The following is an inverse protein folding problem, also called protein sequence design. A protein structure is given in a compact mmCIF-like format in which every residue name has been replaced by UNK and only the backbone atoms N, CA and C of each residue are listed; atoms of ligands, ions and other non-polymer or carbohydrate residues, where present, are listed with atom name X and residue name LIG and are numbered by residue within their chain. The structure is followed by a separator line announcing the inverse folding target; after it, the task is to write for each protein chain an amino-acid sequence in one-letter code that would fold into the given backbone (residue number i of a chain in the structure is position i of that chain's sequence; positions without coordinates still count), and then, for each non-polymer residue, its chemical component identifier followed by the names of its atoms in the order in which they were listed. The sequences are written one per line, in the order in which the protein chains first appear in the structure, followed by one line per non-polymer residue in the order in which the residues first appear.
data_IF_649619131029
#
_entry.id   IF_649619131029
#
_cell.length_a   1.000
_cell.length_b   1.000
_cell.length_c   1.000
_cell.angle_alpha   90.00
_cell.angle_beta   90.00
_cell.angle_gamma   90.00
#
_symmetry.space_group_name_H-M   'P 1'
#
loop_
_entity.id
_entity.type
_entity.pdbx_description
1 polymer ?
#
# COMPACT_ATOMS: atom_id res chain seq x y z
N UNK A 1 -9.62 -8.54 -25.54
CA UNK A 1 -10.21 -7.24 -25.18
C UNK A 1 -9.97 -6.79 -23.94
N UNK A 2 -8.65 -6.66 -23.42
CA UNK A 2 -8.54 -6.23 -22.17
C UNK A 2 -7.45 -5.11 -21.95
N UNK A 3 -6.57 -4.81 -23.15
CA UNK A 3 -5.71 -3.54 -23.12
C UNK A 3 -6.41 -2.14 -22.97
N UNK A 4 -7.38 -2.29 -24.29
CA UNK A 4 -7.80 -0.75 -24.21
C UNK A 4 -8.67 -0.40 -23.42
N UNK A 5 -9.40 -0.76 -23.22
CA UNK A 5 -10.31 -0.56 -22.12
C UNK A 5 -9.82 -0.06 -20.66
N UNK A 6 -8.86 -0.31 -20.27
CA UNK A 6 -7.94 -0.05 -18.89
C UNK A 6 -7.09 1.20 -19.41
N UNK A 7 -6.34 1.39 -20.23
CA UNK A 7 -6.02 2.69 -20.77
C UNK A 7 -7.28 4.01 -20.71
N UNK A 8 -8.37 3.15 -21.47
CA UNK A 8 -9.20 4.51 -21.40
C UNK A 8 -9.88 5.35 -20.45
N UNK A 9 -10.12 3.86 -18.86
CA UNK A 9 -10.39 4.28 -17.58
C UNK A 9 -9.53 4.67 -17.05
N UNK A 10 -8.12 4.90 -17.37
CA UNK A 10 -6.78 5.56 -16.66
C UNK A 10 -7.02 6.84 -16.95
N UNK A 11 -6.90 7.23 -18.73
CA UNK A 11 -7.07 8.54 -18.93
C UNK A 11 -8.42 9.08 -18.40
N UNK A 12 -9.51 8.69 -18.44
CA UNK A 12 -10.23 9.13 -18.02
C UNK A 12 -10.38 9.78 -16.05
N UNK A 13 -9.79 8.82 -15.68
CA UNK A 13 -9.60 9.17 -14.04
C UNK A 13 -8.28 10.62 -13.83
N UNK A 14 -7.46 10.47 -14.91
CA UNK A 14 -5.94 11.90 -15.33
C UNK A 14 -6.60 12.66 -15.52
N UNK A 15 -7.72 12.34 -16.56
CA UNK A 15 -8.54 13.59 -16.99
C UNK A 15 -9.43 14.78 -15.83
N UNK A 16 -10.18 13.72 -14.95
CA UNK A 16 -11.12 14.36 -13.78
C UNK A 16 -10.29 14.79 -12.82
N UNK A 17 -8.71 14.23 -12.69
CA UNK A 17 -8.16 14.95 -11.24
C UNK A 17 -7.26 16.49 -12.22
N UNK A 18 -6.98 16.17 -13.38
CA UNK A 18 -6.08 17.34 -14.21
C UNK A 18 -7.43 18.45 -14.16
N UNK A 19 -8.90 18.14 -14.29
CA UNK A 19 -10.09 19.31 -14.83
C UNK A 19 -10.22 19.52 -13.48
N UNK A 20 -9.81 19.37 -12.30
CA UNK A 20 -10.17 19.44 -11.00
C UNK A 20 -9.23 20.47 -10.27
N UNK A 21 -7.82 20.12 -11.16
CA UNK A 21 -6.40 20.74 -10.52
C UNK A 21 -6.62 19.95 -8.85
N UNK A 22 -6.93 18.47 -8.56
CA UNK A 22 -6.52 17.51 -7.41
C UNK A 22 -5.02 17.72 -6.71
N UNK A 23 -4.47 17.40 -7.54
CA UNK A 23 -2.99 17.46 -7.56
C UNK A 23 -2.41 18.58 -6.76
N UNK A 24 -2.99 19.59 -7.42
CA UNK A 24 -2.05 21.01 -6.96
C UNK A 24 -3.17 21.31 -5.57
N UNK A 25 -4.44 20.95 -5.25
CA UNK A 25 -4.80 21.08 -4.00
C UNK A 25 -4.36 20.36 -3.27
N UNK A 26 -3.79 18.76 -3.59
CA UNK A 26 -3.44 18.27 -2.28
C UNK A 26 -1.79 18.64 -2.11
N UNK A 27 -0.93 19.43 -3.03
CA UNK A 27 0.20 19.85 -2.71
C UNK A 27 0.05 20.90 -1.98
N UNK A 28 -0.52 21.77 -2.24
CA UNK A 28 -0.93 22.64 -1.37
C UNK A 28 -1.36 22.83 0.33
N UNK A 29 -2.21 21.93 0.48
CA UNK A 29 -2.78 21.02 1.79
C UNK A 29 -1.28 20.42 2.53
N UNK A 30 -0.53 19.98 1.66
CA UNK A 30 0.52 18.88 2.06
C UNK A 30 1.33 20.18 2.72
N UNK A 31 1.84 21.03 2.19
CA UNK A 31 2.37 21.86 2.17
C UNK A 31 2.02 22.78 3.51
N UNK A 32 1.15 23.33 3.72
CA UNK A 32 0.54 24.02 5.05
C UNK A 32 0.59 23.18 6.14
N UNK A 33 0.35 21.76 5.89
CA UNK A 33 0.56 20.64 7.24
C UNK A 33 2.08 21.08 7.66
N UNK A 34 2.98 20.27 6.48
CA UNK A 34 4.37 20.35 6.75
C UNK A 34 5.39 21.84 7.53
N UNK A 35 4.52 22.70 6.93
CA UNK A 35 5.10 24.21 7.44
C UNK A 35 4.32 24.55 8.80
N UNK A 36 2.85 25.13 8.79
CA UNK A 36 1.70 25.34 9.72
C UNK A 36 2.13 24.14 11.02
N UNK A 37 2.48 23.02 10.74
CA UNK A 37 2.17 21.72 11.97
C UNK A 37 0.99 21.83 13.07
N UNK A 38 -0.16 22.50 12.41
CA UNK A 38 -0.99 22.44 13.59
C UNK A 38 -1.91 21.45 14.11
N UNK A 39 -1.59 21.71 15.54
CA UNK A 39 -1.81 20.59 16.75
C UNK A 39 -3.25 19.18 16.09
N UNK A 40 -4.01 19.97 15.48
CA UNK A 40 -5.56 19.20 14.92
C UNK A 40 -5.27 19.42 13.06
N UNK A 41 -4.52 18.42 12.92
CA UNK A 41 -4.43 18.38 11.48
C UNK A 41 -5.55 18.04 10.32
N UNK A 42 -6.60 17.30 11.26
CA UNK A 42 -8.14 17.49 10.53
C UNK A 42 -8.68 18.46 9.93
N UNK A 43 -8.85 18.93 11.88
CA UNK A 43 -9.36 20.79 11.59
C UNK A 43 -9.27 21.61 10.64
N UNK A 44 -7.74 21.13 10.23
CA UNK A 44 -7.02 22.29 9.70
C UNK A 44 -7.14 21.87 7.92
N UNK A 45 -6.93 20.59 7.85
CA UNK A 45 -7.58 20.30 6.02
C UNK A 45 -8.79 20.66 6.23
N UNK A 46 -10.01 20.29 7.07
CA UNK A 46 -10.84 20.33 6.57
C UNK A 46 -11.36 22.52 6.43
N UNK A 47 -10.85 23.05 7.42
CA UNK A 47 -10.93 24.55 6.67
C UNK A 47 -10.18 25.15 6.02
N UNK A 48 -8.85 24.42 5.57
CA UNK A 48 -8.42 24.76 4.55
C UNK A 48 -9.00 25.01 3.04
N UNK A 49 -9.87 23.20 3.15
CA UNK A 49 -10.96 23.00 2.14
C UNK A 49 -11.71 23.63 2.13
N UNK A 50 -12.51 23.95 2.88
CA UNK A 50 -13.51 25.25 2.68
C UNK A 50 -13.33 26.51 2.78
N UNK A 51 -11.80 26.86 3.03
CA UNK A 51 -11.74 28.29 2.14
C UNK A 51 -11.28 27.96 0.74
N UNK A 52 -10.73 26.54 -0.01
CA UNK A 52 -10.89 26.86 -1.36
C UNK A 52 -12.13 26.79 -1.72
N UNK A 53 -13.12 25.69 -1.42
CA UNK A 53 -14.74 26.09 -1.96
C UNK A 53 -15.12 27.60 -1.84
N UNK A 54 -14.90 28.26 -1.02
CA UNK A 54 -15.95 29.96 -0.71
C UNK A 54 -14.94 30.44 -1.78
N UNK A 55 -13.99 30.49 -1.89
CA UNK A 55 -12.86 31.20 -3.40
C UNK A 55 -13.65 30.91 -5.15
N UNK A 56 -14.42 31.75 -5.42
CA UNK A 56 -14.92 31.12 -6.82
C UNK A 56 -13.78 31.53 -7.85
N UNK A 57 -13.46 30.44 -8.25
CA UNK A 57 -11.94 29.83 -9.18
C UNK A 57 -12.21 30.56 -10.61
N UNK A 58 -11.08 32.05 -9.94
CA UNK A 58 -11.02 32.31 -11.16
C UNK A 58 -8.99 32.46 -11.43
N UNK A 59 -8.49 31.78 -10.91
CA UNK A 59 -6.86 32.06 -10.64
C UNK A 59 -6.52 30.66 -9.93
N UNK A 60 -5.61 29.73 -11.06
CA UNK A 60 -5.27 28.78 -10.45
C UNK A 60 -4.78 28.86 -8.78
N UNK A 61 -4.45 27.32 -7.86
CA UNK A 61 -3.94 27.48 -6.96
C UNK A 61 -2.46 27.37 -6.71
N UNK A 62 -2.10 28.04 -6.21
CA UNK A 62 -0.88 28.24 -5.50
C UNK A 62 -0.62 27.41 -4.81
N UNK A 63 0.80 26.92 -4.55
CA UNK A 63 1.05 25.53 -3.75
C UNK A 63 1.48 26.47 -2.33
N UNK A 64 1.49 27.51 -1.78
CA UNK A 64 1.48 27.56 -0.91
C UNK A 64 0.22 28.56 0.13
N UNK A 65 -0.78 28.29 -0.97
CA UNK A 65 -2.34 28.78 -0.79
C UNK A 65 -3.08 29.05 0.63
N UNK A 66 -1.79 27.52 1.36
CA UNK A 66 -2.33 27.66 2.97
C UNK A 66 -1.27 27.88 3.89
N UNK A 67 -0.48 28.28 3.31
CA UNK A 67 0.69 28.90 4.50
C UNK A 67 0.38 30.29 4.81
N UNK A 68 0.21 30.12 6.33
CA UNK A 68 0.32 31.47 7.14
C UNK A 68 0.80 32.39 7.00
N UNK A 69 1.33 33.60 6.50
CA UNK A 69 2.18 34.48 5.99
C UNK A 69 1.95 35.06 7.19
N UNK A 70 3.59 34.93 8.07
CA UNK A 70 3.68 35.87 9.27
C UNK A 70 4.04 37.61 8.31
N UNK A 71 3.77 38.50 9.29
CA UNK A 71 3.57 39.95 8.67
C UNK A 71 4.93 40.42 8.53
N UNK A 72 5.81 40.85 7.27
CA UNK A 72 6.92 41.83 7.37
C UNK A 72 7.28 41.29 6.41
N UNK A 73 7.72 41.42 4.82
CA UNK A 73 8.26 41.92 4.01
C UNK A 73 8.22 41.70 2.33
N UNK A 74 7.23 42.45 2.20
CA UNK A 74 7.09 42.80 0.38
C UNK A 74 9.06 42.42 -0.04
N UNK A 75 9.30 42.35 -1.18
CA UNK A 75 10.40 42.47 -1.77
C UNK A 75 10.14 41.49 -3.30
N UNK A 76 10.02 41.95 -4.45
CA UNK A 76 10.10 41.36 -5.23
C UNK A 76 12.13 42.23 -5.61
N UNK A 77 12.62 40.97 -6.38
CA UNK A 77 13.60 40.91 -6.92
C UNK A 77 14.08 39.62 -7.39
N UNK A 78 14.57 39.32 -8.53
CA UNK A 78 15.30 38.79 -9.35
C UNK A 78 16.94 38.31 -8.34
N UNK A 79 17.16 36.61 -8.22
CA UNK A 79 18.58 36.69 -8.36
C UNK A 79 18.70 35.15 -8.46
N UNK A 80 19.56 34.58 -9.01
CA UNK A 80 19.73 33.56 -9.64
C UNK A 80 20.81 32.91 -8.69
N UNK A 81 20.75 31.73 -8.17
CA UNK A 81 21.69 30.67 -7.12
C UNK A 81 21.47 29.67 -8.26
N UNK A 82 22.33 29.35 -9.13
CA UNK A 82 22.83 27.67 -9.73
C UNK A 82 24.02 27.15 -8.46
N UNK A 83 22.89 26.40 -7.98
CA UNK A 83 23.93 25.17 -7.35
C UNK A 83 24.76 24.23 -8.07
N UNK A 84 25.82 24.28 -8.40
CA UNK A 84 26.48 23.18 -9.13
C UNK A 84 26.43 22.05 -8.22
N UNK A 85 25.70 20.96 -8.66
CA UNK A 85 26.94 19.30 -8.10
C UNK A 85 27.66 18.84 -9.08
N UNK A 86 29.17 18.80 -8.50
CA UNK A 86 30.01 18.32 -9.67
C UNK A 86 29.86 16.46 -9.46
N UNK A 87 29.93 15.65 -10.58
CA UNK A 87 30.10 14.34 -10.67
C UNK A 87 31.68 13.83 -10.08
N UNK A 88 31.17 13.43 -8.62
CA UNK A 88 32.48 13.07 -8.37
C UNK A 88 32.24 11.10 -8.79
N UNK A 89 33.57 10.21 -8.71
CA UNK A 89 33.67 8.75 -9.69
C UNK A 89 33.27 8.15 -8.86
N UNK A 90 32.21 6.86 -9.28
CA UNK A 90 31.97 5.79 -8.72
C UNK A 90 33.26 4.84 -8.95
N UNK A 91 33.90 4.46 -7.72
CA UNK A 91 34.73 3.55 -7.85
C UNK A 91 33.91 2.38 -8.06
N UNK A 92 34.38 1.48 -9.32
CA UNK A 92 34.17 -0.17 -9.94
C UNK A 92 35.00 -0.84 -8.97
N UNK A 93 33.61 -1.99 -7.73
CA UNK A 93 34.42 -2.59 -6.85
C UNK A 93 33.59 -3.74 -7.26
N UNK A 94 34.24 -5.27 -7.92
CA UNK A 94 33.82 -6.60 -7.82
C UNK A 94 32.86 -6.96 -7.59
N UNK A 95 32.00 -7.97 -8.47
CA UNK A 95 30.80 -8.54 -7.70
C UNK A 95 31.79 -10.29 -6.81
N UNK A 96 31.28 -9.59 -5.99
CA UNK A 96 31.86 -11.22 -4.95
C UNK A 96 30.43 -12.07 -4.20
N UNK A 97 30.62 -13.24 -5.03
CA UNK A 97 29.56 -14.52 -5.18
C UNK A 97 29.13 -14.47 -3.76
N UNK A 98 27.84 -14.86 -3.58
CA UNK A 98 27.51 -15.07 -1.96
C UNK A 98 27.47 -16.56 -1.76
N UNK A 99 27.76 -16.97 -0.71
CA UNK A 99 28.65 -18.28 0.09
C UNK A 99 27.35 -18.71 0.32
N UNK A 100 26.77 -20.34 0.27
CA UNK A 100 25.88 -20.97 0.58
C UNK A 100 26.23 -21.11 1.98
N UNK A 101 25.13 -21.29 2.90
CA UNK A 101 25.11 -21.50 4.35
C UNK A 101 23.50 -21.86 4.76
N UNK A 102 23.69 -23.61 4.68
CA UNK A 102 22.49 -24.17 5.40
C UNK A 102 22.62 -23.91 6.94
N UNK A 103 21.41 -23.70 7.50
CA UNK A 103 21.14 -24.72 8.88
C UNK A 103 19.68 -24.35 9.01
N UNK A 104 19.02 -25.26 9.81
CA UNK A 104 18.12 -25.88 10.40
C UNK A 104 16.19 -26.16 9.87
N UNK A 105 15.39 -26.86 10.03
CA UNK A 105 15.00 -27.57 9.69
C UNK A 105 13.52 -26.98 9.16
N UNK A 106 13.34 -27.19 7.84
CA UNK A 106 12.07 -26.29 6.65
C UNK A 106 11.57 -27.77 6.72
N UNK A 107 10.49 -28.14 7.65
CA UNK A 107 9.32 -29.00 7.37
C UNK A 107 8.73 -28.62 5.63
N UNK A 108 9.40 -29.16 4.74
CA UNK A 108 9.19 -29.32 3.52
C UNK A 108 7.97 -30.15 3.57
N UNK A 109 6.74 -29.87 4.00
CA UNK A 109 5.58 -30.31 3.62
C UNK A 109 5.26 -30.41 2.07
N UNK A 110 4.98 -31.57 1.34
CA UNK A 110 5.04 -31.63 -0.34
C UNK A 110 3.95 -30.81 -0.68
N UNK A 111 3.92 -29.96 -1.94
CA UNK A 111 2.81 -29.29 -2.65
C UNK A 111 1.54 -30.30 -2.42
N UNK A 112 1.60 -31.10 -2.09
CA UNK A 112 0.54 -32.61 -2.21
C UNK A 112 0.01 -32.26 -0.90
N UNK A 113 0.57 -32.51 0.00
CA UNK A 113 0.17 -32.34 1.40
C UNK A 113 -0.95 -30.70 1.35
N UNK A 114 -0.46 -29.85 0.60
CA UNK A 114 -0.93 -28.37 0.65
C UNK A 114 -2.62 -28.54 0.20
N UNK A 115 -2.13 -29.14 -0.88
CA UNK A 115 -3.58 -29.01 -1.71
C UNK A 115 -4.84 -30.48 -1.13
N UNK A 116 -4.43 -30.98 -0.14
CA UNK A 116 -5.16 -32.36 0.53
C UNK A 116 -5.62 -31.39 2.15
N UNK A 117 -4.95 -30.73 2.85
CA UNK A 117 -5.17 -30.05 3.57
C UNK A 117 -6.24 -28.67 3.03
N UNK A 118 -6.01 -28.22 1.76
CA UNK A 118 -7.28 -26.80 1.56
C UNK A 118 -8.18 -27.56 0.43
N UNK A 119 -8.75 -29.11 0.41
CA UNK A 119 -9.42 -29.39 -0.23
C UNK A 119 -10.89 -29.20 0.40
N UNK A 120 -11.79 -28.64 -0.06
CA UNK A 120 -12.59 -28.30 -0.09
C UNK A 120 -13.19 -26.77 0.59
N UNK A 121 -11.87 -26.15 1.23
CA UNK A 121 -11.66 -24.74 1.74
C UNK A 121 -11.45 -23.82 0.97
N UNK A 122 -12.20 -22.96 0.95
CA UNK A 122 -12.49 -21.80 -0.22
C UNK A 122 -11.22 -20.55 0.14
N UNK A 123 -10.81 -19.95 -0.46
CA UNK A 123 -9.61 -18.68 -0.45
C UNK A 123 -10.39 -17.30 -0.69
N UNK A 124 -10.96 -16.94 -0.20
CA UNK A 124 -11.43 -15.51 -0.68
C UNK A 124 -10.58 -14.23 -0.83
N UNK A 125 -10.20 -13.34 -1.66
CA UNK A 125 -9.75 -12.30 -1.32
C UNK A 125 -10.62 -11.01 -1.40
N UNK A 126 -10.39 -10.31 -0.35
CA UNK A 126 -11.60 -9.27 0.02
C UNK A 126 -10.94 -7.72 -0.71
N UNK A 127 -11.52 -7.28 -1.23
CA UNK A 127 -10.69 -6.09 -2.02
C UNK A 127 -12.31 -4.97 -1.55
N UNK A 128 -11.78 -4.20 -1.85
CA UNK A 128 -12.42 -2.56 -1.84
C UNK A 128 -11.84 -1.21 -1.02
N UNK A 129 -12.70 -0.04 -1.40
CA UNK A 129 -11.67 1.07 -1.01
C UNK A 129 -12.09 1.91 0.65
N UNK A 130 -11.24 2.54 1.12
CA UNK A 130 -11.60 3.41 2.41
C UNK A 130 -13.04 3.10 2.51
N UNK A 131 -12.90 2.62 3.75
CA UNK A 131 -14.60 3.01 4.27
C UNK A 131 -15.77 2.38 3.57
N UNK A 132 -15.06 1.51 2.71
CA UNK A 132 -15.70 0.24 2.13
C UNK A 132 -16.55 -0.71 3.45
N UNK A 133 -16.40 -0.66 4.19
CA UNK A 133 -17.24 -1.91 5.29
C UNK A 133 -16.27 -3.46 5.16
N UNK A 134 -15.09 -3.75 4.57
CA UNK A 134 -14.55 -4.85 4.62
C UNK A 134 -14.11 -5.60 5.80
N UNK A 135 -13.45 -4.97 6.42
CA UNK A 135 -13.77 -5.58 8.18
C UNK A 135 -14.64 -6.25 8.65
N UNK A 136 -15.99 -5.27 8.56
CA UNK A 136 -17.26 -5.72 8.93
C UNK A 136 -17.98 -7.00 8.56
N UNK A 137 -17.70 -7.10 6.87
CA UNK A 137 -18.19 -8.20 6.55
C UNK A 137 -16.97 -9.60 6.70
N UNK A 138 -15.93 -9.24 6.57
CA UNK A 138 -14.96 -10.15 7.30
C UNK A 138 -15.53 -10.84 8.68
N UNK A 139 -15.14 -9.79 9.23
CA UNK A 139 -15.84 -10.46 11.20
C UNK A 139 -17.40 -11.46 10.93
N UNK A 140 -18.67 -10.18 9.91
CA UNK A 140 -19.77 -11.26 9.59
C UNK A 140 -19.86 -12.64 8.95
N UNK A 141 -18.82 -12.81 8.18
CA UNK A 141 -18.46 -14.17 7.42
C UNK A 141 -17.77 -14.99 8.18
N UNK A 142 -16.11 -14.77 9.26
CA UNK A 142 -16.17 -15.78 10.35
C UNK A 142 -16.66 -16.22 11.21
N UNK A 143 -18.25 -15.64 11.67
CA UNK A 143 -19.01 -15.34 12.49
C UNK A 143 -19.67 -16.83 12.14
N UNK A 144 -20.59 -16.30 10.96
CA UNK A 144 -21.54 -16.79 10.14
C UNK A 144 -20.59 -18.87 9.33
N UNK A 145 -19.67 -18.43 9.10
CA UNK A 145 -18.88 -19.54 8.73
C UNK A 145 -18.26 -20.18 8.77
N UNK A 146 -17.74 -19.92 9.55
CA UNK A 146 -16.05 -20.23 10.24
C UNK A 146 -14.84 -20.36 9.90
N UNK A 147 -14.96 -18.84 9.03
CA UNK A 147 -14.02 -18.80 7.80
C UNK A 147 -12.49 -18.19 9.59
N UNK A 148 -11.43 -18.32 8.33
CA UNK A 148 -10.55 -17.28 9.41
C UNK A 148 -10.11 -16.31 8.31
N UNK A 149 -10.47 -14.95 8.75
CA UNK A 149 -9.50 -13.69 8.34
C UNK A 149 -8.04 -13.69 8.58
N UNK A 150 -7.16 -14.05 7.39
CA UNK A 150 -5.85 -13.38 7.42
C UNK A 150 -5.71 -12.17 6.76
N UNK A 151 -5.20 -11.54 7.35
CA UNK A 151 -4.80 -9.34 7.17
C UNK A 151 -3.20 -9.30 6.34
N UNK A 152 -2.89 -9.11 5.37
CA UNK A 152 -1.65 -9.19 4.56
C UNK A 152 -0.90 -8.34 5.47
N UNK A 153 -1.45 -6.98 6.17
CA UNK A 153 -0.98 -6.00 7.09
C UNK A 153 -0.56 -6.56 8.50
N UNK A 154 -1.27 -7.35 8.89
CA UNK A 154 -1.34 -7.87 10.26
C UNK A 154 0.26 -8.95 10.61
N UNK A 155 0.46 -9.94 9.89
CA UNK A 155 1.00 -10.41 9.00
C UNK A 155 2.30 -9.79 8.60
N UNK A 156 2.55 -9.18 8.29
CA UNK A 156 3.76 -8.11 8.03
C UNK A 156 3.77 -7.49 9.29
N UNK A 157 2.95 -6.92 10.06
CA UNK A 157 3.71 -6.42 11.55
C UNK A 157 4.03 -7.29 12.27
N UNK A 158 3.16 -8.71 11.98
CA UNK A 158 3.62 -9.45 13.30
C UNK A 158 5.36 -10.43 13.12
N UNK A 159 5.51 -9.90 11.75
CA UNK A 159 6.93 -10.64 11.21
C UNK A 159 7.76 -9.39 11.61
N UNK A 160 7.48 -7.98 11.61
CA UNK A 160 8.71 -6.90 12.38
C UNK A 160 8.57 -6.77 13.96
N UNK A 161 8.11 -7.00 14.71
CA UNK A 161 7.82 -7.30 16.19
C UNK A 161 8.87 -8.20 16.31
N UNK A 162 9.67 -9.31 15.77
CA UNK A 162 10.81 -9.77 16.21
C UNK A 162 11.85 -9.32 15.61
N UNK A 163 12.71 -8.11 15.99
CA UNK A 163 14.01 -7.81 15.31
C UNK A 163 15.05 -8.74 15.63
N UNK A 164 15.00 -9.99 16.46
CA UNK A 164 15.98 -11.01 16.34
C UNK A 164 15.87 -11.58 14.79
N UNK A 165 15.19 -11.66 13.98
CA UNK A 165 15.19 -12.21 12.69
C UNK A 165 15.71 -11.32 11.46
N UNK A 166 16.74 -12.53 10.18
CA UNK A 166 16.62 -11.19 9.27
C UNK A 166 15.38 -10.62 8.89
N UNK A 167 14.52 -11.45 8.55
CA UNK A 167 12.72 -11.10 7.66
C UNK A 167 12.65 -9.85 8.47
N UNK A 168 12.43 -10.06 9.75
CA UNK A 168 11.55 -9.00 10.13
C UNK A 168 12.61 -7.80 10.71
N UNK A 169 13.91 -7.55 10.74
CA UNK A 169 14.62 -6.50 10.17
C UNK A 169 14.28 -6.00 8.69
N UNK A 170 14.57 -6.61 8.28
CA UNK A 170 14.34 -6.49 6.36
C UNK A 170 12.62 -5.55 6.24
N UNK A 171 11.69 -6.34 6.96
CA UNK A 171 10.43 -5.94 6.71
C UNK A 171 10.21 -4.41 7.47
N UNK A 172 11.09 -4.24 8.57
CA UNK A 172 10.91 -2.78 9.40
C UNK A 172 11.50 -1.78 8.64
N UNK A 173 13.15 -1.99 8.04
CA UNK A 173 13.37 -1.12 7.29
C UNK A 173 12.49 -0.83 5.96
N UNK A 174 11.83 -1.71 5.40
CA UNK A 174 11.19 -1.72 4.40
C UNK A 174 9.91 -0.87 4.49
N UNK A 175 9.20 -0.58 5.66
CA UNK A 175 7.77 -0.23 6.17
C UNK A 175 8.23 0.88 6.66
N UNK A 176 9.87 1.28 7.58
CA UNK A 176 9.92 2.29 7.79
C UNK A 176 10.68 3.85 6.29
N UNK A 177 10.81 3.00 5.25
CA UNK A 177 11.21 3.89 4.42
C UNK A 177 10.36 3.49 3.13
N UNK A 178 8.59 3.27 3.42
CA UNK A 178 7.58 3.40 2.51
C UNK A 178 7.77 2.49 1.51
N UNK A 179 8.81 1.54 1.15
CA UNK A 179 9.37 0.91 0.22
C UNK A 179 8.16 -0.39 0.41
N UNK A 180 7.45 -1.13 -1.09
CA UNK A 180 6.77 -2.49 -0.95
C UNK A 180 7.65 -3.65 -0.64
N UNK A 181 7.12 -4.32 0.48
CA UNK A 181 7.90 -5.71 0.34
C UNK A 181 6.98 -6.74 -0.87
N UNK A 182 7.99 -7.36 -1.32
CA UNK A 182 8.12 -8.46 -2.66
C UNK A 182 6.52 -9.40 -2.70
N UNK A 183 6.36 -9.17 -3.66
CA UNK A 183 4.74 -10.46 -3.60
C UNK A 183 5.21 -11.91 -2.64
N UNK A 184 6.10 -12.10 -3.32
CA UNK A 184 6.85 -13.64 -2.97
C UNK A 184 6.99 -13.50 -1.59
N UNK A 185 7.48 -12.68 -0.98
CA UNK A 185 7.45 -12.24 0.48
C UNK A 185 5.99 -12.39 1.01
N UNK A 186 4.96 -11.88 1.01
CA UNK A 186 3.34 -11.73 1.34
C UNK A 186 2.63 -12.90 1.11
N UNK A 187 3.20 -13.63 -0.18
CA UNK A 187 2.73 -14.85 -0.36
C UNK A 187 3.20 -16.09 0.39
N UNK A 188 4.40 -16.30 0.84
CA UNK A 188 4.86 -16.95 1.79
C UNK A 188 4.34 -17.30 3.48
N UNK A 189 4.15 -15.36 4.02
CA UNK A 189 3.32 -15.46 4.84
C UNK A 189 2.18 -15.75 5.22
N UNK A 190 1.22 -15.69 3.66
CA UNK A 190 -0.02 -15.84 3.90
C UNK A 190 -0.26 -17.49 4.05
N UNK A 191 0.84 -18.19 2.97
CA UNK A 191 1.10 -19.69 3.11
C UNK A 191 1.09 -20.59 4.30
N UNK A 192 2.21 -19.48 5.29
CA UNK A 192 2.31 -20.14 6.85
C UNK A 192 1.32 -20.09 7.39
N UNK A 193 0.72 -18.89 7.47
CA UNK A 193 -0.49 -18.62 8.16
C UNK A 193 -1.64 -19.58 7.56
N UNK A 194 -2.17 -19.25 6.38
CA UNK A 194 -2.91 -20.71 6.11
C UNK A 194 -3.31 -21.92 6.43
N UNK A 195 -1.40 -22.13 7.11
CA UNK A 195 -1.09 -23.67 7.35
C UNK A 195 -1.09 -23.94 8.74
N UNK A 196 -0.70 -23.08 9.49
CA UNK A 196 -0.88 -22.76 10.82
C UNK A 196 -2.66 -23.14 11.20
N UNK A 197 -3.56 -22.67 10.37
CA UNK A 197 -5.17 -22.67 10.68
C UNK A 197 -5.99 -23.52 10.02
N UNK A 198 -4.80 -24.19 9.18
CA UNK A 198 -5.69 -25.41 8.32
C UNK A 198 -6.71 -26.56 8.41
N UNK A 199 -6.26 -26.92 9.61
CA UNK A 199 -7.06 -27.87 10.54
C UNK A 199 -8.27 -27.54 11.11
N UNK A 200 -8.79 -26.01 11.46
CA UNK A 200 -9.64 -25.30 12.03
C UNK A 200 -10.60 -24.49 11.28
N UNK A 201 -9.61 -23.87 10.05
CA UNK A 201 -10.67 -23.36 9.24
C UNK A 201 -11.46 -23.97 8.19
N UNK A 202 -12.72 -23.42 8.19
CA UNK A 202 -13.80 -23.84 6.78
C UNK A 202 -13.35 -23.07 5.85
N UNK A 203 -12.66 -22.33 5.71
CA UNK A 203 -12.23 -21.48 4.71
C UNK A 203 -11.08 -20.27 4.87
N UNK A 204 -11.18 -19.28 3.92
CA UNK A 204 -10.18 -18.08 4.33
C UNK A 204 -10.08 -16.89 3.66
N UNK A 205 -10.29 -16.44 4.40
CA UNK A 205 -10.49 -14.79 3.94
C UNK A 205 -9.12 -13.82 3.92
N UNK A 206 -8.65 -13.75 2.78
CA UNK A 206 -7.12 -12.63 2.53
C UNK A 206 -7.51 -11.33 2.48
N UNK A 207 -7.30 -9.97 3.34
CA UNK A 207 -7.73 -8.85 3.80
C UNK A 207 -6.29 -8.55 3.41
N UNK A 208 -6.40 -7.08 2.32
CA UNK A 208 -5.17 -6.05 1.80
C UNK A 208 -4.07 -6.53 1.28
N UNK A 209 -4.25 -7.73 0.45
CA UNK A 209 -3.79 -8.59 -1.03
C UNK A 209 -4.78 -9.13 -2.44
N UNK A 210 -4.58 -9.16 -3.41
CA UNK A 210 -3.12 -7.90 -3.97
C UNK A 210 -4.23 -6.59 -4.03
N UNK A 211 -3.03 -5.56 -3.49
CA UNK A 211 -3.52 -4.46 -3.85
C UNK A 211 -2.88 -3.91 -5.01
N UNK A 212 -2.21 -4.19 -6.33
CA UNK A 212 -2.24 -4.14 -7.50
C UNK A 212 -2.41 -5.30 -8.02
N UNK A 213 -2.06 -4.79 -9.58
CA UNK A 213 -2.67 -5.94 -10.66
C UNK A 213 -1.88 -7.19 -10.83
N UNK A 214 -0.36 -6.75 -10.94
CA UNK A 214 0.56 -7.70 -10.67
C UNK A 214 0.73 -8.76 -9.53
N UNK A 215 0.23 -8.23 -8.45
CA UNK A 215 0.25 -9.28 -7.27
C UNK A 215 -0.75 -10.60 -7.84
N UNK A 216 -1.81 -9.53 -8.12
CA UNK A 216 -3.14 -10.76 -8.94
C UNK A 216 -2.49 -11.07 -10.06
N UNK A 217 -1.75 -11.31 -10.85
CA UNK A 217 -1.14 -12.02 -11.56
C UNK A 217 -0.47 -13.06 -10.89
N UNK A 218 0.37 -12.64 -9.94
CA UNK A 218 1.68 -14.02 -9.25
C UNK A 218 0.28 -15.21 -8.32
N UNK A 219 -0.64 -14.83 -7.75
CA UNK A 219 -1.11 -15.40 -7.15
C UNK A 219 -1.90 -16.20 -8.50
N UNK A 220 -2.73 -16.04 -9.30
CA UNK A 220 -3.08 -16.81 -10.39
C UNK A 220 -2.27 -17.81 -11.02
N UNK A 221 -1.05 -17.62 -11.17
CA UNK A 221 0.15 -18.41 -11.50
C UNK A 221 0.23 -19.92 -10.91
N UNK A 222 -0.18 -19.65 -9.03
CA UNK A 222 0.36 -20.07 -7.96
C UNK A 222 -1.21 -20.70 -8.28
N UNK A 223 -1.12 -22.34 -8.35
CA UNK A 223 -2.44 -22.85 -8.51
C UNK A 223 -3.69 -23.46 -7.40
N UNK A 224 -3.87 -22.52 -6.44
CA UNK A 224 -5.01 -22.07 -5.41
C UNK A 224 -6.16 -21.79 -6.43
N UNK A 225 -7.49 -22.20 -6.20
CA UNK A 225 -8.38 -21.81 -7.28
C UNK A 225 -8.99 -20.62 -5.96
N UNK A 226 -9.02 -19.06 -6.73
CA UNK A 226 -8.55 -18.29 -5.75
C UNK A 226 -10.34 -17.26 -6.49
N UNK A 227 -11.20 -17.12 -5.33
CA UNK A 227 -12.13 -16.61 -5.81
C UNK A 227 -12.36 -14.89 -4.99
N UNK A 228 -12.34 -14.42 -6.37
CA UNK A 228 -12.52 -12.70 -6.11
C UNK A 228 -13.68 -11.87 -5.50
N UNK A 229 -13.69 -11.81 -4.02
CA UNK A 229 -15.02 -10.60 -3.92
C UNK A 229 -14.48 -9.13 -3.60
N UNK A 230 -15.26 -8.92 -4.95
CA UNK A 230 -15.32 -7.10 -4.46
C UNK A 230 -16.11 -6.94 -3.86
N UNK A 231 -16.10 -6.34 -2.84
CA UNK A 231 -17.24 -5.95 -2.23
C UNK A 231 -17.50 -4.54 -2.39
N UNK A 232 -18.16 -4.17 -3.38
CA UNK A 232 -18.49 -2.63 -4.28
C UNK A 232 -19.64 -2.57 -3.15
N UNK A 233 -19.58 -1.79 -2.05
CA UNK A 233 -20.71 -1.21 -1.14
C UNK A 233 -20.95 0.02 -1.70
N UNK A 234 -21.96 -0.04 -2.61
CA UNK A 234 -22.93 1.21 -3.15
C UNK A 234 -22.82 2.17 -2.01
#
# INVERSE_FOLDING_TARGET
MSKAQTNENTGLAMDYLSQRNIPQLFEALMTGLIINRPEDHIAYLMKSLEQYKNKNNKQPLAWNAFVERENGLDNTSTSKTKRQLKPDSIPQSKREEKPKIQDRPRSSKSSEDIKNILQGKPIIFVGGGPGSGKRTQCEKMVAKYGFTHLSAGDLIREVTQDSSTEKGRYFNEAMSQGKLISTEDILGLLKDAIYKNANKASGFLINGFPRRVEQGKTTKTNKYLFFFFFLLIK
#
